data_IF_303404362501
#
_entry.id   IF_303404362501
#
_cell.length_a   1.000
_cell.length_b   1.000
_cell.length_c   1.000
_cell.angle_alpha   90.00
_cell.angle_beta   90.00
_cell.angle_gamma   90.00
#
_symmetry.space_group_name_H-M   'P 1'
#
loop_
_entity.id
_entity.type
_entity.pdbx_description
1 polymer ?
#
# COMPACT_ATOMS: atom_id res chain seq x y z
N UNK A 1 2.00 -39.54 28.52
CA UNK A 1 2.66 -39.54 27.64
C UNK A 1 2.09 -39.14 26.51
N UNK A 2 2.86 -38.49 25.34
CA UNK A 2 2.62 -37.52 24.27
C UNK A 2 2.99 -38.20 22.89
N UNK A 3 2.25 -38.72 21.96
CA UNK A 3 3.11 -39.24 20.85
C UNK A 3 4.12 -38.05 19.73
N UNK A 4 4.65 -38.71 19.27
CA UNK A 4 5.62 -37.84 18.44
C UNK A 4 4.92 -37.62 16.91
N UNK A 5 5.62 -36.48 16.10
CA UNK A 5 4.70 -36.45 15.04
C UNK A 5 4.83 -37.19 13.67
N UNK A 6 5.30 -37.81 13.27
CA UNK A 6 5.71 -39.12 12.91
C UNK A 6 4.85 -40.35 13.19
N UNK A 7 4.40 -40.61 14.77
CA UNK A 7 3.42 -41.71 15.12
C UNK A 7 1.89 -41.33 14.68
N UNK A 8 1.53 -39.77 15.33
CA UNK A 8 0.20 -39.49 14.89
C UNK A 8 -0.06 -38.59 13.89
N UNK A 9 0.47 -38.33 12.50
CA UNK A 9 0.56 -37.93 11.16
C UNK A 9 -0.74 -38.97 10.71
N UNK A 10 0.41 -39.45 10.26
CA UNK A 10 -0.85 -40.69 9.27
C UNK A 10 -1.96 -41.47 9.99
N UNK A 11 -1.97 -41.52 11.01
CA UNK A 11 -2.65 -42.19 11.84
C UNK A 11 -3.88 -41.53 12.09
N UNK A 12 -3.69 -40.24 12.26
CA UNK A 12 -4.55 -39.38 11.98
C UNK A 12 -5.21 -38.57 10.84
N UNK A 13 -4.86 -38.82 9.70
CA UNK A 13 -5.18 -38.56 8.32
C UNK A 13 -6.22 -40.10 8.09
N UNK A 14 -5.71 -41.09 8.34
CA UNK A 14 -6.48 -42.68 8.24
C UNK A 14 -7.65 -42.72 8.75
N UNK A 15 -7.44 -41.60 10.08
CA UNK A 15 -8.32 -41.67 11.32
C UNK A 15 -9.94 -40.95 10.29
N UNK A 16 -9.92 -39.87 9.75
CA UNK A 16 -10.69 -38.61 9.40
C UNK A 16 -10.96 -39.16 7.75
N UNK A 17 -10.14 -40.74 7.00
CA UNK A 17 -10.48 -40.94 5.95
C UNK A 17 -9.66 -39.98 4.71
N UNK A 18 -8.74 -39.45 5.38
CA UNK A 18 -8.06 -38.38 4.27
C UNK A 18 -7.53 -39.14 3.04
N UNK A 19 -7.94 -39.09 1.91
CA UNK A 19 -7.51 -39.34 0.36
C UNK A 19 -5.75 -38.84 0.32
N UNK A 20 -5.76 -37.46 0.40
CA UNK A 20 -4.25 -37.13 -0.02
C UNK A 20 -4.17 -36.02 1.15
N UNK A 21 -2.78 -36.60 1.35
CA UNK A 21 -2.49 -35.64 3.04
C UNK A 21 -1.11 -34.63 2.28
N UNK A 22 -1.45 -33.45 2.19
CA UNK A 22 -0.52 -32.34 1.16
C UNK A 22 0.30 -32.14 2.38
N UNK A 23 1.88 -31.81 2.16
CA UNK A 23 2.85 -31.42 3.50
C UNK A 23 3.79 -30.69 1.71
N UNK A 24 4.96 -30.32 3.20
CA UNK A 24 5.79 -29.21 1.94
C UNK A 24 6.77 -30.28 2.16
N UNK A 25 8.14 -30.45 1.61
CA UNK A 25 9.18 -31.13 0.73
C UNK A 25 10.08 -31.30 1.90
N UNK A 26 10.04 -30.41 3.13
CA UNK A 26 10.73 -30.77 4.52
C UNK A 26 10.16 -32.29 4.57
N UNK A 27 9.25 -32.61 4.54
CA UNK A 27 8.41 -34.19 5.06
C UNK A 27 8.72 -35.16 3.87
N UNK A 28 9.63 -35.27 2.86
CA UNK A 28 9.37 -36.04 1.81
C UNK A 28 10.66 -37.37 2.22
N UNK A 29 11.28 -37.08 3.16
CA UNK A 29 12.34 -38.19 3.79
C UNK A 29 11.44 -38.97 5.00
N UNK A 30 10.30 -38.28 5.39
CA UNK A 30 9.56 -39.15 6.52
C UNK A 30 8.14 -39.98 5.85
N UNK A 31 8.30 -39.59 4.45
CA UNK A 31 6.97 -40.53 4.07
C UNK A 31 6.99 -42.37 4.03
N UNK A 32 8.43 -42.41 3.92
CA UNK A 32 8.77 -43.99 4.19
C UNK A 32 8.36 -44.59 5.45
N UNK A 33 8.61 -43.83 6.61
CA UNK A 33 7.69 -43.76 7.78
C UNK A 33 6.80 -43.64 7.94
N UNK A 34 5.66 -42.85 7.32
CA UNK A 34 4.41 -42.43 7.30
C UNK A 34 4.11 -43.72 6.69
N UNK A 35 4.54 -44.27 5.52
CA UNK A 35 3.49 -45.40 4.76
C UNK A 35 3.99 -46.64 5.39
N UNK A 36 5.63 -47.00 6.17
CA UNK A 36 5.20 -48.23 7.12
C UNK A 36 4.62 -48.16 8.47
N UNK A 37 4.45 -47.30 9.40
CA UNK A 37 2.88 -47.19 10.18
C UNK A 37 1.67 -47.64 9.40
N UNK A 38 1.46 -47.11 8.50
CA UNK A 38 -0.11 -47.54 8.11
C UNK A 38 -0.31 -48.81 7.81
N UNK A 39 0.88 -49.23 6.66
CA UNK A 39 0.93 -51.08 6.74
C UNK A 39 0.80 -51.73 7.62
N UNK A 40 1.70 -51.09 9.02
CA UNK A 40 1.94 -52.02 9.91
C UNK A 40 0.49 -52.46 11.19
N UNK A 41 -0.86 -50.87 10.85
CA UNK A 41 -1.32 -50.78 11.43
C UNK A 41 -2.88 -51.21 10.95
N UNK A 42 -2.68 -51.66 9.49
CA UNK A 42 -3.06 -52.56 8.50
C UNK A 42 -4.88 -51.31 8.31
N UNK A 43 -4.55 -50.21 8.79
CA UNK A 43 -5.61 -49.33 8.16
C UNK A 43 -5.76 -48.30 7.29
N UNK A 44 -6.34 -48.09 7.05
CA UNK A 44 -6.95 -47.00 5.72
C UNK A 44 -5.37 -46.46 5.22
N UNK A 45 -5.33 -45.98 4.14
CA UNK A 45 -4.03 -45.81 3.48
C UNK A 45 -4.22 -44.76 2.73
N UNK A 46 -4.25 -43.14 3.23
CA UNK A 46 -4.01 -41.81 2.78
C UNK A 46 -2.53 -42.00 1.80
N UNK A 47 -2.38 -40.87 1.00
CA UNK A 47 -1.20 -40.35 0.02
C UNK A 47 -0.65 -39.71 0.69
N UNK A 48 0.35 -39.39 0.63
CA UNK A 48 1.18 -38.21 0.80
C UNK A 48 1.47 -37.75 -0.09
N UNK A 49 1.20 -36.10 -0.27
CA UNK A 49 2.32 -35.47 -1.99
C UNK A 49 2.56 -34.46 -1.45
N UNK A 50 3.98 -33.86 -1.28
CA UNK A 50 4.75 -33.03 -0.95
C UNK A 50 5.09 -31.89 -2.31
N UNK A 51 4.48 -30.72 -1.65
CA UNK A 51 5.02 -29.08 -2.50
C UNK A 51 5.98 -28.22 -2.39
N UNK A 52 6.74 -27.63 -2.73
CA UNK A 52 7.74 -26.77 -2.28
C UNK A 52 7.10 -25.46 -1.37
N UNK A 53 7.64 -25.32 -0.45
CA UNK A 53 7.21 -24.11 0.20
C UNK A 53 7.27 -22.49 -0.42
N UNK A 54 6.41 -22.13 0.21
CA UNK A 54 6.18 -20.58 -0.42
C UNK A 54 7.60 -20.09 0.21
N UNK A 55 8.57 -19.19 -0.20
CA UNK A 55 9.53 -18.06 0.27
C UNK A 55 9.10 -17.13 -0.57
N UNK A 56 9.51 -15.54 0.08
CA UNK A 56 9.03 -14.41 -0.59
C UNK A 56 10.22 -13.58 -0.40
N UNK A 57 10.89 -12.93 -1.19
CA UNK A 57 11.73 -12.20 -1.27
C UNK A 57 11.53 -10.90 -0.43
N UNK A 58 13.17 -10.28 0.38
CA UNK A 58 12.62 -9.40 1.57
C UNK A 58 11.69 -9.37 2.57
N UNK A 59 11.80 -10.62 2.96
CA UNK A 59 10.96 -10.89 4.38
C UNK A 59 11.42 -12.14 4.65
N UNK A 60 11.03 -12.78 6.17
CA UNK A 60 11.58 -13.75 6.89
C UNK A 60 10.02 -14.89 7.08
N UNK A 61 10.11 -16.00 6.97
CA UNK A 61 9.09 -17.23 6.87
C UNK A 61 9.55 -18.17 8.43
N UNK A 62 10.44 -17.83 8.84
CA UNK A 62 10.72 -18.42 9.83
C UNK A 62 10.22 -18.08 11.16
N UNK A 63 9.22 -19.12 12.11
CA UNK A 63 8.66 -18.46 13.18
C UNK A 63 9.75 -18.15 14.49
N UNK A 64 10.58 -18.68 14.34
CA UNK A 64 11.67 -18.60 16.02
C UNK A 64 12.31 -17.01 15.04
N UNK A 65 12.46 -16.32 13.84
CA UNK A 65 13.06 -15.36 13.50
C UNK A 65 12.02 -14.01 13.62
N UNK A 66 10.51 -14.73 13.27
CA UNK A 66 9.70 -13.72 12.98
C UNK A 66 9.59 -13.48 14.84
N UNK A 67 9.57 -14.72 15.83
CA UNK A 67 9.18 -14.32 16.86
C UNK A 67 9.94 -13.18 17.80
N UNK A 68 11.03 -13.26 17.73
CA UNK A 68 12.41 -12.69 17.82
C UNK A 68 12.22 -10.79 17.33
N UNK A 69 11.77 -10.92 16.37
CA UNK A 69 11.14 -9.46 16.08
C UNK A 69 10.42 -8.78 16.77
N UNK A 70 9.43 -9.59 17.46
CA UNK A 70 8.39 -9.18 18.05
C UNK A 70 8.38 -9.29 19.41
N UNK A 71 9.27 -9.96 20.16
CA UNK A 71 9.99 -10.07 21.25
C UNK A 71 10.93 -8.69 21.32
N UNK A 72 11.80 -8.47 20.43
CA UNK A 72 12.41 -7.50 20.09
C UNK A 72 12.29 -6.19 19.96
N UNK A 73 10.83 -6.22 19.91
CA UNK A 73 10.27 -4.87 20.08
C UNK A 73 10.47 -3.82 18.27
N UNK A 74 11.27 -4.60 17.21
CA UNK A 74 11.43 -4.46 16.19
C UNK A 74 9.94 -4.21 15.62
N UNK A 75 8.78 -4.60 15.86
CA UNK A 75 7.37 -4.52 15.17
C UNK A 75 6.67 -4.41 16.46
N UNK A 76 5.69 -4.23 16.06
CA UNK A 76 4.95 -3.93 17.18
C UNK A 76 4.11 -4.58 17.78
N UNK A 77 4.34 -5.56 17.32
CA UNK A 77 3.72 -7.27 17.42
C UNK A 77 3.22 -8.10 15.99
N UNK A 78 3.42 -9.58 16.09
CA UNK A 78 2.44 -9.98 15.11
C UNK A 78 1.70 -10.25 13.96
N UNK A 79 0.38 -8.83 14.58
CA UNK A 79 -0.33 -8.19 13.52
C UNK A 79 0.21 -7.04 12.88
N UNK A 80 1.76 -6.78 12.97
CA UNK A 80 2.20 -5.23 12.41
C UNK A 80 1.83 -5.58 11.65
N UNK A 81 1.52 -4.38 10.28
CA UNK A 81 1.32 -3.90 8.81
C UNK A 81 2.63 -4.20 7.95
N UNK A 82 3.84 -4.63 8.63
CA UNK A 82 5.60 -5.08 7.90
C UNK A 82 5.41 -6.78 8.05
N UNK A 83 4.56 -7.15 8.69
CA UNK A 83 4.66 -8.34 9.07
C UNK A 83 4.46 -9.58 7.75
N UNK A 84 5.36 -11.08 7.63
CA UNK A 84 4.00 -11.46 6.99
C UNK A 84 3.10 -12.90 6.85
N UNK A 85 2.93 -12.42 8.18
CA UNK A 85 1.62 -13.09 8.48
C UNK A 85 0.08 -12.54 8.10
N UNK A 86 -0.70 -13.67 7.93
CA UNK A 86 -1.94 -13.04 7.43
C UNK A 86 -2.90 -12.17 8.51
N UNK A 87 -2.60 -12.04 9.18
CA UNK A 87 -3.31 -11.06 10.48
C UNK A 87 -2.62 -9.57 9.99
N UNK A 88 -1.44 -9.81 9.74
CA UNK A 88 -0.54 -8.68 9.23
C UNK A 88 -1.21 -7.95 8.15
N UNK A 89 -1.43 -8.76 6.76
CA UNK A 89 -1.79 -8.60 5.58
C UNK A 89 -2.72 -8.28 5.65
N UNK A 90 -3.63 -8.28 6.76
CA UNK A 90 -5.07 -8.37 6.66
C UNK A 90 -5.63 -6.84 7.44
N UNK A 91 -4.28 -6.51 8.31
CA UNK A 91 -3.88 -4.94 8.83
C UNK A 91 -3.57 -4.04 8.05
N UNK A 92 -2.85 -4.55 7.58
CA UNK A 92 -2.21 -3.89 6.26
C UNK A 92 -2.83 -3.21 5.28
N UNK A 93 -4.37 -4.14 4.86
CA UNK A 93 -5.54 -3.58 3.65
C UNK A 93 -5.19 -4.73 3.23
N UNK A 94 -4.92 -5.91 2.62
CA UNK A 94 -4.91 -6.61 1.64
C UNK A 94 -5.70 -7.37 1.61
N UNK A 95 -6.36 -7.77 -0.18
CA UNK A 95 -7.57 -8.67 0.26
C UNK A 95 -7.58 -9.30 0.32
N UNK A 96 -8.46 -10.28 0.96
CA UNK A 96 -8.23 -11.58 0.77
C UNK A 96 -8.38 -12.38 -0.71
N UNK A 97 -9.21 -11.93 -1.67
CA UNK A 97 -8.88 -12.61 -2.90
C UNK A 97 -7.59 -12.00 -3.57
N UNK A 98 -7.01 -10.88 -3.71
CA UNK A 98 -5.67 -10.61 -4.10
C UNK A 98 -4.75 -11.66 -3.39
N UNK A 99 -4.43 -12.20 -2.24
CA UNK A 99 -4.11 -13.10 -1.53
C UNK A 99 -3.97 -14.66 -2.68
N UNK A 100 -5.27 -14.79 -2.45
CA UNK A 100 -5.88 -16.35 -3.05
C UNK A 100 -5.03 -16.11 -4.83
N UNK A 101 -5.36 -15.19 -5.60
CA UNK A 101 -5.20 -15.16 -7.34
C UNK A 101 -3.12 -14.85 -7.22
N UNK A 102 -2.55 -14.57 -5.83
CA UNK A 102 -1.03 -14.50 -5.72
C UNK A 102 -0.99 -15.75 -5.75
N UNK A 103 -1.46 -17.10 -4.48
CA UNK A 103 -1.23 -17.82 -4.49
C UNK A 103 -1.31 -18.97 -6.05
N UNK A 104 -3.11 -18.34 -7.07
CA UNK A 104 -2.72 -19.34 -8.27
C UNK A 104 -1.54 -18.97 -9.46
N UNK A 105 -1.44 -17.74 -9.12
CA UNK A 105 -0.21 -17.24 -10.26
C UNK A 105 0.99 -18.19 -9.70
N UNK A 106 1.45 -18.05 -8.36
CA UNK A 106 2.71 -18.59 -7.68
C UNK A 106 2.53 -20.26 -8.38
N UNK A 107 1.03 -20.83 -8.18
CA UNK A 107 0.94 -22.11 -8.71
C UNK A 107 2.11 -23.05 -7.74
N UNK A 108 1.65 -24.29 -8.02
CA UNK A 108 2.40 -25.61 -7.06
C UNK A 108 3.40 -26.09 -8.00
N UNK A 109 4.44 -26.88 -7.40
CA UNK A 109 5.33 -27.31 -7.75
C UNK A 109 6.35 -27.84 -6.65
N UNK A 110 7.21 -28.66 -7.01
CA UNK A 110 8.30 -29.57 -6.14
C UNK A 110 9.69 -28.98 -5.94
N UNK A 111 9.48 -27.60 -6.92
CA UNK A 111 11.15 -26.84 -6.98
C UNK A 111 11.15 -25.51 -6.17
N UNK A 112 11.94 -25.62 -5.25
CA UNK A 112 12.18 -24.23 -3.98
C UNK A 112 12.56 -23.08 -4.85
N UNK A 113 11.93 -22.02 -4.70
CA UNK A 113 11.65 -20.82 -5.52
C UNK A 113 11.68 -19.95 -4.71
N UNK A 114 12.27 -18.48 -4.69
CA UNK A 114 11.82 -17.34 -4.16
C UNK A 114 11.25 -16.70 -5.23
N UNK A 115 10.01 -16.19 -4.68
CA UNK A 115 9.06 -15.27 -5.20
C UNK A 115 9.81 -14.04 -4.76
N UNK A 116 9.80 -12.96 -6.08
CA UNK A 116 9.16 -11.97 -5.68
C UNK A 116 8.34 -11.07 -4.84
N UNK A 117 8.40 -10.02 -3.96
CA UNK A 117 7.18 -9.40 -3.14
C UNK A 117 6.65 -8.53 -3.82
N UNK A 118 7.20 -8.08 -5.20
CA UNK A 118 6.06 -7.14 -6.29
C UNK A 118 5.07 -8.16 -6.61
N UNK A 119 5.86 -9.50 -7.12
CA UNK A 119 4.23 -10.39 -7.51
C UNK A 119 2.78 -10.20 -6.53
N UNK A 120 3.01 -10.18 -5.48
CA UNK A 120 2.58 -10.17 -4.03
C UNK A 120 1.49 -8.95 -3.99
N UNK A 121 2.21 -7.76 -4.39
CA UNK A 121 2.18 -6.60 -4.23
C UNK A 121 1.26 -6.48 -5.82
N UNK A 122 1.41 -6.41 -6.47
CA UNK A 122 1.19 -6.33 -7.91
C UNK A 122 -0.22 -6.84 -7.65
N UNK A 123 -0.37 -8.55 -7.49
CA UNK A 123 -1.90 -9.18 -7.30
C UNK A 123 -2.64 -8.14 -6.53
N UNK A 124 -2.78 -7.11 -5.30
CA UNK A 124 -3.23 -6.51 -4.67
C UNK A 124 -3.54 -5.08 -5.52
N UNK A 125 -2.68 -4.38 -6.00
CA UNK A 125 -2.92 -3.11 -6.79
C UNK A 125 -4.07 -3.75 -7.98
N UNK A 126 -3.53 -4.91 -8.62
CA UNK A 126 -4.73 -5.42 -9.52
C UNK A 126 -6.35 -5.22 -8.91
N UNK A 127 -6.41 -5.84 -7.57
CA UNK A 127 -7.65 -5.92 -7.27
C UNK A 127 -8.26 -4.65 -6.79
N UNK A 128 -7.51 -3.70 -6.23
CA UNK A 128 -7.80 -2.57 -5.36
C UNK A 128 -7.99 -1.86 -6.99
N UNK A 129 -7.58 -1.76 -7.77
CA UNK A 129 -7.83 -0.60 -8.62
C UNK A 129 -9.25 -1.19 -9.61
N UNK A 130 -9.57 -1.91 -9.28
CA UNK A 130 -11.04 -2.50 -10.06
C UNK A 130 -12.25 -2.16 -8.74
N UNK A 131 -11.72 -2.53 -7.09
CA UNK A 131 -12.52 -2.38 -6.27
C UNK A 131 -12.41 -0.64 -5.52
N UNK A 132 -11.75 -0.63 -5.14
CA UNK A 132 -11.19 1.22 -4.27
C UNK A 132 -11.45 2.18 -5.44
N UNK A 133 -12.54 3.06 -4.19
CA UNK A 133 -12.66 4.18 -4.58
C UNK A 133 -11.92 5.09 -4.60
N UNK A 134 -11.59 5.85 -5.80
CA UNK A 134 -10.36 6.94 -5.49
C UNK A 134 -10.63 8.58 -4.82
N UNK A 135 -9.91 8.60 -3.87
CA UNK A 135 -10.48 9.44 -2.85
C UNK A 135 -9.38 10.55 -2.95
N UNK A 136 -9.39 11.94 -2.51
CA UNK A 136 -7.93 12.82 -2.84
C UNK A 136 -7.69 13.52 -0.95
N UNK A 137 -6.25 13.00 -1.07
CA UNK A 137 -5.91 13.29 0.38
C UNK A 137 -4.33 13.35 -0.04
N UNK A 138 -3.71 14.56 0.49
CA UNK A 138 -2.22 15.32 0.93
C UNK A 138 -1.73 14.95 2.04
N UNK A 139 -0.86 14.65 1.93
CA UNK A 139 0.08 13.73 3.20
C UNK A 139 1.10 14.44 3.38
N UNK A 140 1.46 15.60 2.66
CA UNK A 140 2.36 16.57 3.26
C UNK A 140 1.90 18.17 2.50
N UNK A 141 1.20 18.53 3.45
CA UNK A 141 0.37 19.97 2.95
C UNK A 141 1.13 20.89 2.23
N UNK A 142 0.86 21.46 1.40
CA UNK A 142 1.45 23.05 1.05
C UNK A 142 0.43 23.51 0.65
N UNK A 143 0.29 24.81 1.42
CA UNK A 143 -0.74 25.81 0.81
C UNK A 143 -0.88 26.78 -0.37
N UNK A 144 -2.15 26.84 -0.49
CA UNK A 144 -2.39 27.03 -1.93
C UNK A 144 -3.37 28.41 -1.58
N UNK A 145 -3.27 29.66 -1.86
CA UNK A 145 -4.34 30.50 -2.56
C UNK A 145 -4.65 30.99 -3.68
N UNK A 146 -5.87 30.76 -4.36
CA UNK A 146 -6.34 31.26 -5.57
C UNK A 146 -6.64 33.02 -5.71
N UNK A 147 -5.60 33.75 -6.00
CA UNK A 147 -5.89 35.10 -5.71
C UNK A 147 -7.48 35.86 -6.67
N UNK A 148 -7.24 35.11 -7.52
CA UNK A 148 -8.72 35.45 -8.88
C UNK A 148 -9.80 34.53 -7.94
N UNK A 149 -9.98 33.80 -7.70
CA UNK A 149 -11.04 33.19 -6.85
C UNK A 149 -11.80 34.32 -6.04
N UNK A 150 -13.18 34.05 -6.02
CA UNK A 150 -13.64 34.92 -4.90
C UNK A 150 -13.91 34.20 -3.66
N UNK A 151 -14.29 35.35 -2.49
CA UNK A 151 -13.87 34.92 -1.34
C UNK A 151 -15.22 34.21 -0.91
N UNK A 152 -14.94 33.55 0.07
CA UNK A 152 -16.06 32.48 0.43
C UNK A 152 -17.42 32.18 0.32
N UNK A 153 -16.54 31.83 -1.25
CA UNK A 153 -17.13 30.50 -2.36
C UNK A 153 -16.54 29.57 -1.98
N UNK A 154 -17.62 28.58 -1.93
CA UNK A 154 -17.62 27.47 -1.89
C UNK A 154 -18.36 25.99 -3.20
N UNK A 155 -17.71 25.47 -3.71
CA UNK A 155 -18.46 24.92 -5.34
C UNK A 155 -18.24 23.66 -5.22
N UNK A 156 -19.17 22.87 -5.14
CA UNK A 156 -19.55 21.57 -5.32
C UNK A 156 -18.57 21.18 -6.72
N UNK A 157 -17.93 20.24 -6.51
CA UNK A 157 -17.10 20.03 -8.00
C UNK A 157 -17.58 18.18 -7.96
N UNK A 158 -17.67 17.50 -8.98
CA UNK A 158 -18.05 16.11 -9.68
C UNK A 158 -16.90 15.94 -9.54
N UNK A 159 -16.47 14.78 -8.59
CA UNK A 159 -15.45 13.82 -8.53
C UNK A 159 -15.92 12.20 -8.78
N UNK A 160 -15.31 11.12 -9.86
CA UNK A 160 -15.78 9.93 -10.26
C UNK A 160 -14.97 9.42 -8.84
N UNK A 161 -16.01 8.20 -8.63
CA UNK A 161 -15.40 7.16 -7.27
C UNK A 161 -14.43 6.48 -8.08
N UNK A 162 -14.53 5.47 -8.67
CA UNK A 162 -14.15 4.38 -9.50
C UNK A 162 -14.03 4.87 -11.39
N UNK A 163 -13.03 4.99 -11.87
CA UNK A 163 -13.03 5.18 -13.37
C UNK A 163 -13.39 4.15 -13.65
N UNK A 164 -13.05 2.32 -13.32
CA UNK A 164 -12.93 1.42 -13.91
C UNK A 164 -14.60 0.37 -13.62
N UNK A 165 -15.23 1.37 -12.62
CA UNK A 165 -16.41 0.89 -11.93
C UNK A 165 -17.23 1.58 -12.24
N UNK A 166 -18.33 2.57 -13.00
CA UNK A 166 -19.46 3.61 -13.40
C UNK A 166 -20.83 3.35 -12.11
N UNK A 167 -20.27 2.13 -11.90
CA UNK A 167 -22.12 1.59 -10.49
C UNK A 167 -21.32 2.66 -9.33
N UNK A 168 -19.91 2.58 -9.24
CA UNK A 168 -19.58 3.50 -7.94
C UNK A 168 -20.06 5.03 -7.82
N UNK A 169 -20.86 5.21 -8.93
CA UNK A 169 -20.99 6.75 -9.24
C UNK A 169 -19.87 7.84 -8.78
N UNK A 170 -20.12 8.83 -8.68
CA UNK A 170 -19.80 10.40 -8.70
C UNK A 170 -19.97 10.81 -6.62
N UNK A 171 -18.92 11.49 -6.66
CA UNK A 171 -19.16 12.26 -5.12
C UNK A 171 -18.75 13.47 -5.66
N UNK A 172 -19.32 14.94 -4.34
CA UNK A 172 -18.95 15.97 -4.66
C UNK A 172 -17.67 16.57 -3.88
N UNK A 173 -17.02 17.25 -4.03
CA UNK A 173 -15.63 17.60 -3.59
C UNK A 173 -15.87 19.32 -3.07
N UNK A 174 -15.18 19.87 -2.28
CA UNK A 174 -15.67 21.56 -1.94
C UNK A 174 -14.71 21.72 -3.10
N UNK A 175 -14.33 22.76 -3.20
CA UNK A 175 -13.71 23.54 -4.03
C UNK A 175 -13.50 24.78 -3.23
N UNK A 176 -12.81 25.26 -2.77
CA UNK A 176 -12.56 26.98 -2.85
C UNK A 176 -11.44 27.57 -3.24
N UNK A 177 -11.03 29.14 -2.57
CA UNK A 177 -10.12 30.09 -2.61
C UNK A 177 -8.51 29.14 -2.06
N UNK A 178 -8.75 28.65 -1.24
CA UNK A 178 -7.91 27.92 -0.44
C UNK A 178 -7.49 26.73 -0.32
N UNK A 179 -6.43 26.06 -0.70
CA UNK A 179 -6.31 24.69 -1.03
C UNK A 179 -5.05 24.28 -0.30
N UNK A 180 -5.19 22.60 -0.35
CA UNK A 180 -3.75 22.22 0.23
C UNK A 180 -3.54 21.32 -1.51
N UNK A 181 -2.33 21.32 -1.60
CA UNK A 181 -1.61 20.61 -2.96
C UNK A 181 -0.08 19.65 -1.70
N UNK A 182 0.35 18.15 -2.88
CA UNK A 182 1.26 18.21 -1.83
C UNK A 182 2.46 18.89 -2.00
N UNK A 183 3.57 18.95 -0.97
CA UNK A 183 4.88 19.64 -1.06
C UNK A 183 5.46 19.07 -2.27
N UNK A 184 5.90 18.10 -2.68
CA UNK A 184 6.56 17.53 -3.53
C UNK A 184 5.65 17.79 -5.18
N UNK A 185 4.73 18.67 -5.22
CA UNK A 185 4.08 18.70 -6.37
C UNK A 185 4.59 20.29 -6.73
N UNK A 186 5.16 20.97 -6.04
CA UNK A 186 5.54 22.35 -6.08
C UNK A 186 7.57 22.25 -6.14
N UNK A 187 7.83 22.51 -7.20
CA UNK A 187 9.36 22.79 -7.21
C UNK A 187 9.83 24.54 -7.76
N UNK A 188 10.66 24.85 -7.60
CA UNK A 188 11.00 26.71 -7.76
C UNK A 188 11.92 26.16 -9.24
N UNK A 189 13.17 24.95 -8.61
CA UNK A 189 13.75 24.75 -10.22
C UNK A 189 13.64 23.46 -10.62
N UNK A 190 12.57 23.33 -11.34
CA UNK A 190 11.57 22.22 -12.09
C UNK A 190 12.72 21.37 -13.05
N UNK A 191 13.42 20.23 -13.09
CA UNK A 191 13.76 19.52 -14.01
C UNK A 191 12.91 19.26 -15.20
N UNK A 192 13.71 19.07 -16.31
CA UNK A 192 12.95 19.15 -17.89
C UNK A 192 11.60 18.25 -17.82
N UNK A 193 11.45 17.20 -17.36
CA UNK A 193 10.60 15.90 -16.92
C UNK A 193 9.70 16.38 -15.73
N UNK A 194 10.03 17.51 -15.48
CA UNK A 194 8.76 18.00 -13.71
C UNK A 194 7.26 18.72 -14.84
N UNK A 195 6.32 17.75 -14.65
CA UNK A 195 5.28 18.23 -15.18
C UNK A 195 3.74 19.19 -14.28
N UNK A 196 4.87 19.59 -13.01
CA UNK A 196 3.70 19.87 -12.27
C UNK A 196 4.00 21.11 -11.94
N UNK A 197 3.78 21.45 -10.63
CA UNK A 197 3.75 23.46 -10.20
C UNK A 197 5.15 24.17 -9.89
N UNK A 198 5.43 25.08 -10.93
CA UNK A 198 6.39 25.37 -10.87
C UNK A 198 6.00 27.36 -10.88
N UNK A 199 7.06 28.13 -10.64
CA UNK A 199 6.86 29.54 -11.05
C UNK A 199 6.82 29.55 -12.35
N UNK A 200 5.73 30.31 -12.28
CA UNK A 200 5.13 30.77 -14.14
C UNK A 200 4.18 29.36 -14.75
N UNK A 201 4.72 28.22 -14.18
CA UNK A 201 3.81 27.23 -14.69
C UNK A 201 2.41 26.58 -14.47
N UNK A 202 2.34 26.39 -15.15
CA UNK A 202 0.30 25.69 -15.11
C UNK A 202 0.03 24.62 -14.55
N UNK A 203 -0.26 23.67 -14.07
CA UNK A 203 -1.15 22.82 -13.69
C UNK A 203 -2.43 22.15 -13.65
N UNK A 204 -3.14 21.43 -13.63
CA UNK A 204 -4.30 21.12 -13.51
C UNK A 204 -4.84 20.26 -12.05
N UNK A 205 -5.79 20.76 -11.52
CA UNK A 205 -6.18 20.61 -10.22
C UNK A 205 -7.22 19.25 -10.34
N UNK A 206 -7.16 18.39 -10.34
CA UNK A 206 -7.92 17.07 -10.35
C UNK A 206 -9.63 17.16 -10.08
N UNK A 207 -10.29 16.75 -11.62
CA UNK A 207 -11.67 17.34 -11.45
C UNK A 207 -11.83 18.88 -10.91
N UNK A 208 -11.29 19.81 -11.06
CA UNK A 208 -11.04 21.03 -11.28
C UNK A 208 -10.90 21.74 -12.19
N UNK A 209 -9.62 23.07 -11.70
CA UNK A 209 -9.41 23.66 -12.69
C UNK A 209 -7.99 24.12 -13.09
N UNK A 210 -7.56 24.57 -14.16
CA UNK A 210 -6.00 24.84 -14.26
C UNK A 210 -5.77 25.92 -13.46
N UNK A 211 -4.70 26.01 -12.54
CA UNK A 211 -4.18 26.96 -12.02
C UNK A 211 -2.52 27.32 -12.66
N UNK A 212 -2.23 28.69 -12.45
CA UNK A 212 -0.85 29.14 -12.25
C UNK A 212 -0.41 29.43 -11.14
N UNK A 213 0.80 29.10 -10.83
CA UNK A 213 1.86 29.82 -9.80
C UNK A 213 2.48 31.06 -10.27
N UNK A 214 1.81 32.24 -9.31
CA UNK A 214 2.21 33.34 -9.85
C UNK A 214 3.59 33.91 -8.83
N UNK A 215 2.56 33.49 -7.17
CA UNK A 215 4.40 33.95 -6.57
C UNK A 215 4.13 32.91 -5.20
N UNK A 216 5.71 33.05 -4.93
CA UNK A 216 6.00 31.86 -4.00
C UNK A 216 6.46 32.82 -2.40
N UNK A 217 5.97 32.33 -1.38
CA UNK A 217 6.02 32.69 -0.83
C UNK A 217 6.74 31.54 0.58
N UNK A 218 7.93 32.48 0.79
CA UNK A 218 8.26 31.50 1.79
C UNK A 218 8.90 32.02 3.22
N UNK A 219 8.93 31.58 4.21
CA UNK A 219 9.47 31.60 5.13
C UNK A 219 10.72 32.11 5.80
N UNK A 220 10.48 33.96 6.33
CA UNK A 220 11.98 34.32 6.27
C UNK A 220 13.10 33.90 6.89
N UNK A 221 12.87 32.82 8.00
CA UNK A 221 13.87 32.24 8.71
C UNK A 221 14.71 31.00 7.80
N UNK A 222 13.95 30.02 7.98
CA UNK A 222 14.03 28.92 7.03
C UNK A 222 14.41 28.55 5.51
N UNK A 223 13.62 30.15 4.98
CA UNK A 223 13.71 30.09 3.84
C UNK A 223 12.69 28.95 3.10
N UNK A 224 12.28 28.02 3.76
CA UNK A 224 11.00 27.07 3.40
C UNK A 224 9.90 27.65 2.54
N UNK A 225 9.62 27.00 1.48
CA UNK A 225 8.62 27.52 0.80
C UNK A 225 7.29 27.21 1.56
N UNK A 226 6.24 28.07 2.10
CA UNK A 226 5.14 28.12 2.99
C UNK A 226 3.82 28.04 2.14
N UNK A 227 3.67 28.75 1.44
CA UNK A 227 2.11 29.06 0.42
C UNK A 227 2.66 29.53 -1.29
N UNK A 228 1.90 28.64 -1.55
CA UNK A 228 1.79 29.59 -3.23
C UNK A 228 0.53 30.49 -3.61
N UNK A 229 0.95 31.68 -3.95
CA UNK A 229 -0.58 32.16 -4.92
C UNK A 229 -0.32 32.25 -6.29
N UNK A 230 -1.92 31.24 -6.56
CA UNK A 230 -2.11 30.69 -7.84
C UNK A 230 -3.31 32.08 -8.26
N UNK A 231 -2.97 31.60 -9.74
CA UNK A 231 -4.14 32.54 -10.52
C UNK A 231 -5.08 30.69 -10.93
N UNK A 232 -5.97 31.07 -11.24
CA UNK A 232 -7.42 29.96 -12.04
C UNK A 232 -7.99 30.51 -13.37
N UNK A 233 -7.58 29.63 -14.15
CA UNK A 233 -8.62 29.88 -15.40
C UNK A 233 -9.94 29.26 -15.61
N UNK A 234 -11.09 30.52 -15.31
CA UNK A 234 -12.39 30.05 -15.22
C UNK A 234 -13.11 29.01 -16.28
N UNK A 235 -12.47 29.19 -17.23
CA UNK A 235 -13.20 28.72 -18.88
C UNK A 235 -12.64 26.82 -18.79
N UNK A 236 -12.14 26.72 -17.94
CA UNK A 236 -11.27 25.32 -17.79
C UNK A 236 -11.40 24.24 -16.81
N UNK A 237 -13.01 24.54 -16.31
CA UNK A 237 -13.37 23.53 -15.56
C UNK A 237 -13.63 22.27 -15.88
N UNK A 238 -13.17 21.22 -15.54
CA UNK A 238 -12.95 19.54 -15.45
C UNK A 238 -14.45 19.36 -16.30
N UNK A 239 -14.75 18.98 -17.04
CA UNK A 239 -15.93 18.46 -17.42
C UNK A 239 -17.15 19.35 -18.31
N UNK A 240 -16.89 20.37 -17.76
CA UNK A 240 -17.73 21.35 -18.46
C UNK A 240 -17.23 22.72 -19.23
N UNK A 241 -15.77 23.03 -19.18
CA UNK A 241 -14.88 23.88 -19.69
C UNK A 241 -15.24 24.24 -21.36
N UNK A 242 -15.35 25.67 -21.47
CA UNK A 242 -15.15 26.05 -22.77
C UNK A 242 -13.66 25.86 -23.28
N UNK A 243 -12.82 25.94 -22.72
CA UNK A 243 -11.22 25.98 -23.14
C UNK A 243 -10.69 24.83 -23.42
N UNK A 244 -10.07 24.80 -24.80
CA UNK A 244 -9.06 23.63 -25.19
C UNK A 244 -7.67 24.09 -24.77
N UNK A 245 -7.58 24.27 -23.34
CA UNK A 245 -5.92 24.13 -22.98
C UNK A 245 -5.96 23.34 -21.55
N UNK A 246 -4.53 22.52 -22.58
CA UNK A 246 -3.59 21.40 -22.08
C UNK A 246 -2.88 21.34 -21.24
N UNK A 247 -2.62 20.98 -20.07
CA UNK A 247 -0.99 21.21 -19.48
C UNK A 247 -0.99 19.72 -19.17
N UNK A 248 0.61 19.50 -19.17
CA UNK A 248 1.19 18.39 -18.93
C UNK A 248 1.04 17.31 -17.95
N UNK A 249 0.58 18.08 -17.04
CA UNK A 249 0.59 17.43 -15.55
C UNK A 249 -1.08 17.75 -14.82
N UNK A 250 -1.57 16.82 -14.05
CA UNK A 250 -2.34 16.86 -13.38
C UNK A 250 -2.39 16.81 -11.58
N UNK A 251 -2.32 17.05 -10.66
CA UNK A 251 -2.41 17.06 -9.04
C UNK A 251 -3.42 17.03 -7.90
N UNK A 252 -3.17 16.29 -7.36
CA UNK A 252 -4.51 16.40 -6.29
C UNK A 252 -4.53 17.70 -5.57
N UNK A 253 -5.70 17.95 -4.83
CA UNK A 253 -5.50 18.59 -3.86
C UNK A 253 -6.69 18.77 -2.96
N UNK A 254 -7.21 19.52 -1.73
CA UNK A 254 -8.12 19.30 -0.79
C UNK A 254 -8.43 20.82 -0.44
N UNK A 255 -9.52 21.36 0.00
CA UNK A 255 -10.30 22.66 0.49
C UNK A 255 -9.44 22.55 1.57
N UNK A 256 -8.52 23.97 1.64
CA UNK A 256 -8.56 24.01 3.43
C UNK A 256 -9.48 24.38 4.49
N UNK A 257 -10.32 24.76 4.67
CA UNK A 257 -12.20 24.94 4.73
C UNK A 257 -12.36 23.28 5.40
N UNK A 258 -12.37 22.50 4.41
CA UNK A 258 -13.39 21.96 4.52
C UNK A 258 -12.37 19.75 4.75
N UNK A 259 -11.41 20.14 4.54
CA UNK A 259 -10.45 19.16 5.03
C UNK A 259 -9.72 18.74 6.23
N UNK A 260 -10.29 17.64 6.64
CA UNK A 260 -10.04 16.92 7.84
C UNK A 260 -8.15 16.82 8.05
N UNK A 261 -7.81 16.80 9.33
CA UNK A 261 -6.51 16.07 10.11
C UNK A 261 -6.61 14.41 9.83
N UNK A 262 -5.55 13.58 9.37
CA UNK A 262 -5.37 12.24 9.86
C UNK A 262 -4.09 12.13 9.94
N UNK A 263 -4.12 10.97 10.80
CA UNK A 263 -2.94 10.07 10.98
C UNK A 263 -2.54 9.08 9.39
N UNK A 264 -1.05 8.80 8.56
CA UNK A 264 -1.21 8.58 7.71
C UNK A 264 0.29 7.32 7.88
N UNK A 265 -0.11 6.15 7.78
CA UNK A 265 1.47 5.33 7.78
C UNK A 265 1.55 5.00 6.72
N UNK A 266 3.06 5.15 6.49
CA UNK A 266 3.40 4.77 5.22
C UNK A 266 4.69 3.53 5.38
N UNK A 267 3.93 2.73 5.06
CA UNK A 267 4.93 1.13 5.40
C UNK A 267 5.89 1.32 3.84
N UNK A 268 7.18 0.80 3.90
CA UNK A 268 7.64 0.12 3.08
C UNK A 268 7.87 -1.31 3.37
N UNK A 269 8.77 -2.24 2.54
CA UNK A 269 9.52 -3.58 2.85
C UNK A 269 10.33 -3.09 4.45
N UNK A 270 10.12 -4.28 5.07
CA UNK A 270 10.82 -4.50 6.62
C UNK A 270 12.16 -4.58 6.58
N UNK A 271 12.43 -5.67 5.05
CA UNK A 271 14.35 -5.57 4.73
C UNK A 271 14.83 -5.11 3.49
N UNK A 272 15.79 -4.79 4.16
CA UNK A 272 16.61 -3.52 2.63
C UNK A 272 17.29 -4.81 1.49
N UNK A 273 17.36 -6.13 1.78
CA UNK A 273 18.14 -6.99 0.70
C UNK A 273 16.69 -8.12 1.06
N UNK A 274 17.27 -8.72 -1.01
CA UNK A 274 16.02 -9.11 -1.05
C UNK A 274 16.24 -10.97 -0.03
N UNK A 275 17.47 -11.47 0.76
CA UNK A 275 17.47 -12.62 1.77
C UNK A 275 18.03 -12.19 2.26
N UNK A 276 17.32 -12.12 3.32
CA UNK A 276 18.04 -11.36 4.52
C UNK A 276 18.48 -12.03 5.70
N UNK A 277 18.27 -13.29 5.25
CA UNK A 277 18.78 -14.87 5.99
C UNK A 277 19.99 -15.59 5.42
N UNK A 278 20.40 -15.41 4.06
CA UNK A 278 20.91 -15.51 3.32
C UNK A 278 22.67 -15.54 3.68
N UNK A 279 23.06 -14.43 3.80
CA UNK A 279 24.15 -14.29 4.44
C UNK A 279 24.55 -14.89 6.12
N UNK A 280 25.36 -15.73 6.58
CA UNK A 280 26.01 -16.24 7.41
C UNK A 280 26.55 -15.61 8.52
N UNK A 281 27.36 -14.69 8.00
CA UNK A 281 28.41 -13.75 8.51
C UNK A 281 27.44 -12.59 9.14
N UNK A 282 26.57 -12.36 8.51
CA UNK A 282 25.36 -11.15 9.34
C UNK A 282 24.37 -11.62 10.14
N UNK A 283 23.85 -10.63 11.82
CA UNK A 283 22.45 -10.97 12.14
C UNK A 283 21.39 -10.72 11.09
N UNK A 284 20.27 -11.25 10.58
CA UNK A 284 19.14 -10.74 9.57
C UNK A 284 18.78 -9.33 9.95
N UNK A 285 18.91 -8.90 11.35
CA UNK A 285 18.21 -7.74 11.91
C UNK A 285 19.61 -6.53 11.34
N UNK A 286 20.35 -6.54 10.91
CA UNK A 286 21.23 -5.50 10.23
C UNK A 286 20.75 -5.21 9.28
N UNK A 287 19.91 -5.52 8.37
CA UNK A 287 19.06 -5.49 7.11
C UNK A 287 17.89 -4.93 7.11
N UNK A 288 17.40 -4.43 8.49
CA UNK A 288 16.19 -4.06 8.65
C UNK A 288 16.10 -2.80 8.00
N UNK A 289 15.03 -2.64 7.60
CA UNK A 289 14.75 -1.02 6.78
C UNK A 289 14.17 -0.18 8.00
N UNK A 290 15.12 1.22 8.44
CA UNK A 290 14.40 2.03 9.10
C UNK A 290 13.76 2.87 8.29
N UNK A 291 13.31 3.12 6.94
CA UNK A 291 12.09 4.13 6.60
C UNK A 291 11.11 2.84 6.73
N UNK A 292 10.84 1.55 6.91
CA UNK A 292 9.87 0.50 6.85
C UNK A 292 8.47 0.93 7.53
N UNK A 293 8.79 2.29 7.92
CA UNK A 293 7.23 2.63 8.59
C UNK A 293 7.63 4.36 8.68
N UNK A 294 6.99 5.27 8.10
CA UNK A 294 6.93 6.35 8.25
C UNK A 294 5.43 7.02 8.69
N UNK A 295 5.45 7.66 10.23
CA UNK A 295 4.07 8.21 10.42
C UNK A 295 3.64 9.61 10.08
N UNK A 296 2.74 9.98 9.18
CA UNK A 296 2.26 11.24 9.37
C UNK A 296 1.32 11.66 10.04
N UNK A 297 1.41 13.29 10.81
CA UNK A 297 -0.13 13.12 11.51
C UNK A 297 -0.58 13.90 11.21
N UNK A 298 -0.34 15.27 10.32
CA UNK A 298 -0.64 16.63 9.59
C UNK A 298 -0.96 16.38 8.41
N UNK A 299 -1.50 15.16 7.97
CA UNK A 299 -2.20 15.10 6.40
C UNK A 299 -3.48 15.50 6.41
N UNK A 300 -3.95 15.92 5.44
CA UNK A 300 -5.07 16.76 4.91
C UNK A 300 -5.71 15.77 3.88
N UNK A 301 -7.04 15.38 4.32
CA UNK A 301 -7.89 14.34 3.76
C UNK A 301 -9.14 14.71 3.47
N UNK A 302 -9.85 14.94 2.56
CA UNK A 302 -11.06 14.96 1.68
C UNK A 302 -12.27 14.61 2.71
N UNK A 303 -13.47 15.68 3.28
CA UNK A 303 -14.19 15.00 3.99
C UNK A 303 -15.01 14.13 3.90
N UNK A 304 -15.66 13.23 3.22
CA UNK A 304 -16.08 12.22 2.68
C UNK A 304 -15.35 11.31 3.44
N UNK A 305 -14.06 11.09 3.76
CA UNK A 305 -12.98 9.80 4.64
C UNK A 305 -13.48 10.12 6.02
N UNK A 306 -13.85 11.14 6.39
CA UNK A 306 -14.06 10.99 8.28
C UNK A 306 -15.02 10.17 8.44
N UNK A 307 -15.64 9.18 7.96
CA UNK A 307 -16.80 8.37 7.90
C UNK A 307 -16.34 7.74 7.39
N UNK A 308 -15.10 6.98 7.22
CA UNK A 308 -14.81 6.04 6.37
C UNK A 308 -14.53 4.67 7.33
N UNK A 309 -15.00 3.48 7.62
CA UNK A 309 -14.91 2.58 8.33
C UNK A 309 -13.77 1.83 8.59
N UNK A 310 -13.68 1.01 9.62
CA UNK A 310 -12.34 0.24 10.23
C UNK A 310 -12.34 -0.76 8.60
N UNK A 311 -11.08 -0.97 8.00
CA UNK A 311 -10.75 -2.25 6.77
C UNK A 311 -11.04 -1.40 5.47
N UNK A 312 -12.16 -0.46 5.52
CA UNK A 312 -12.66 0.20 4.13
C UNK A 312 -11.20 0.82 3.46
N UNK A 313 -11.46 0.39 1.95
CA UNK A 313 -9.97 0.45 1.00
C UNK A 313 -10.16 1.77 0.34
N UNK A 314 -9.41 3.01 -0.17
CA UNK A 314 -8.95 3.68 -1.12
C UNK A 314 -8.03 3.70 -1.81
N UNK A 315 -8.63 4.12 -2.90
CA UNK A 315 -7.19 4.65 -3.54
C UNK A 315 -6.71 6.45 -3.87
N UNK A 316 -5.60 6.87 -2.43
CA UNK A 316 -5.52 7.99 -2.59
C UNK A 316 -4.64 8.42 -4.10
N UNK A 317 -5.29 9.45 -4.72
CA UNK A 317 -4.82 9.38 -6.40
C UNK A 317 -3.76 10.27 -5.86
N UNK A 318 -2.72 9.18 -7.42
CA UNK A 318 -1.81 9.88 -7.02
C UNK A 318 -0.47 9.41 -6.13
N UNK A 319 -1.44 8.30 -4.92
CA UNK A 319 -0.09 8.93 -3.81
C UNK A 319 0.12 6.99 -4.10
N UNK A 320 -1.11 6.05 -3.84
CA UNK A 320 -1.27 4.71 -3.11
C UNK A 320 -2.26 3.99 -3.14
N UNK A 321 -2.58 2.75 -2.42
CA UNK A 321 -4.07 2.55 -1.90
C UNK A 321 -3.91 2.14 -0.45
N UNK A 322 -5.00 2.81 0.41
CA UNK A 322 -4.80 3.17 1.65
C UNK A 322 -6.21 1.86 2.59
N UNK A 323 -5.94 1.72 3.89
CA UNK A 323 -7.11 0.91 4.30
C UNK A 323 -7.19 1.94 5.41
N UNK A 324 -8.53 2.15 6.17
CA UNK A 324 -8.78 2.52 7.32
C UNK A 324 -8.26 1.56 8.32
N UNK A 325 -7.15 1.65 9.34
CA UNK A 325 -6.61 0.78 10.53
C UNK A 325 -7.63 0.35 11.22
N UNK A 326 -7.45 -1.42 11.16
CA UNK A 326 -8.88 -1.91 11.89
C UNK A 326 -8.45 -1.63 13.38
N UNK A 327 -7.48 -1.42 13.96
CA UNK A 327 -7.43 -1.56 15.49
C UNK A 327 -7.47 -0.11 16.13
N UNK A 328 -6.71 1.25 15.20
CA UNK A 328 -6.32 2.39 15.70
C UNK A 328 -7.41 3.30 15.09
N UNK A 329 -7.72 3.05 14.09
CA UNK A 329 -8.81 3.99 13.58
C UNK A 329 -10.37 3.80 14.83
N UNK A 330 -11.06 5.33 15.16
CA UNK A 330 -11.81 5.52 15.75
C UNK A 330 -13.07 6.43 14.81
N UNK A 331 -14.22 6.22 15.21
CA UNK A 331 -15.67 7.27 14.92
C UNK A 331 -15.21 8.73 14.49
N UNK A 332 -14.97 9.13 13.66
CA UNK A 332 -14.84 10.27 13.26
C UNK A 332 -13.00 11.01 13.07
N UNK A 333 -12.24 9.81 13.78
CA UNK A 333 -11.52 10.13 13.60
C UNK A 333 -10.30 8.95 13.21
N UNK A 334 -10.51 8.61 11.70
CA UNK A 334 -9.89 7.40 11.00
C UNK A 334 -8.12 7.63 10.84
N UNK A 335 -7.78 5.89 10.98
CA UNK A 335 -5.87 6.62 10.74
C UNK A 335 -5.97 5.62 9.59
N UNK A 336 -5.12 6.13 8.38
CA UNK A 336 -4.89 5.56 7.41
C UNK A 336 -3.24 4.21 7.26
N UNK A 337 -3.82 3.28 6.83
CA UNK A 337 -2.35 2.58 6.32
C UNK A 337 -2.43 2.42 4.80
N UNK A 338 -0.83 2.60 4.34
CA UNK A 338 -0.56 2.62 2.74
C UNK A 338 -0.41 1.02 2.86
N UNK A 339 -1.31 0.40 2.20
CA UNK A 339 -1.52 -0.81 1.77
C UNK A 339 -0.31 -1.21 0.51
N UNK A 340 -0.18 -0.74 -0.52
CA UNK A 340 0.52 -0.77 -1.39
C UNK A 340 0.72 1.09 -2.31
N UNK A 341 2.02 1.38 -2.84
CA UNK A 341 2.53 2.17 -3.45
C UNK A 341 1.74 2.02 -5.18
N UNK A 342 0.91 2.71 -5.96
CA UNK A 342 0.49 3.03 -7.23
C UNK A 342 1.80 2.13 -8.18
N UNK A 343 2.91 2.68 -8.35
CA UNK A 343 3.93 1.67 -8.72
C UNK A 343 5.22 1.04 -8.27
N UNK A 344 5.76 0.37 -8.78
CA UNK A 344 6.91 -0.22 -8.03
C UNK A 344 7.74 0.64 -7.82
N UNK A 345 8.66 0.86 -7.01
CA UNK A 345 9.73 1.99 -6.71
C UNK A 345 10.82 0.67 -6.67
N UNK A 346 10.69 -0.26 -5.55
CA UNK A 346 11.98 -1.26 -5.95
C UNK A 346 12.62 -1.88 -7.33
N UNK A 347 11.55 -1.67 -8.05
CA UNK A 347 12.17 -2.29 -9.79
C UNK A 347 12.75 -1.06 -10.25
N UNK A 348 12.62 -0.11 -9.88
CA UNK A 348 13.63 0.90 -10.24
C UNK A 348 14.74 1.05 -9.31
N UNK A 349 15.03 1.03 -7.63
CA UNK A 349 16.35 0.54 -7.13
C UNK A 349 17.47 -0.21 -7.98
N UNK A 350 16.27 -1.64 -7.97
CA UNK A 350 17.09 -2.38 -8.49
C UNK A 350 17.74 -2.39 -10.13
N UNK A 351 16.73 -1.82 -10.84
CA UNK A 351 17.60 -1.39 -12.37
C UNK A 351 18.63 -0.71 -12.20
N UNK A 352 18.34 0.40 -11.25
CA UNK A 352 19.80 1.29 -10.78
C UNK A 352 20.99 0.71 -10.54
N UNK A 353 20.74 -0.23 -9.37
CA UNK A 353 22.01 -0.78 -8.33
C UNK A 353 22.45 -2.18 -9.38
N UNK A 354 21.67 -2.17 -10.76
CA UNK A 354 22.36 -3.42 -11.86
C UNK A 354 23.07 -2.60 -12.81
N UNK A 355 23.40 -1.00 -13.09
CA UNK A 355 23.58 -0.05 -13.49
C UNK A 355 25.34 0.23 -13.57
N UNK A 356 25.20 0.33 -11.85
CA UNK A 356 26.27 0.55 -11.39
C UNK A 356 26.97 -0.44 -10.65
#
# INVERSE_FOLDING_TARGET
>A
IYPMYDWAHGQSDSIEGITHSICTLEFENHRPLYDWFIEQLEIHHPRQIEFARLNLSFTIMSKRKLLELVEGKYVTGWNDPRMPTLSAMRRRGYPPEAIRHFAERVGVAKRNQVIDVALLEHSVRENLNKNAQRVMGVLRPLKVIITNYPDNTVEELEAVNNPEDPSMGKRKVPFSKELYIEQNDFKEDPPKKFFRLAPGKEVRLRYAYIIKCEEVIKDPVSGKVIELHCSYDIDTKSGLGKSDKKVKGTIHWVSVQHAFNAEVRLYDRLFTVEDPVGDKEKDFKEFLNPDSLETLKECKLEPGLKSAKRGERFQFERLGYFCADLIDSEDGKPVFNRIVPLRDTWAKIAKAQKKN
#
